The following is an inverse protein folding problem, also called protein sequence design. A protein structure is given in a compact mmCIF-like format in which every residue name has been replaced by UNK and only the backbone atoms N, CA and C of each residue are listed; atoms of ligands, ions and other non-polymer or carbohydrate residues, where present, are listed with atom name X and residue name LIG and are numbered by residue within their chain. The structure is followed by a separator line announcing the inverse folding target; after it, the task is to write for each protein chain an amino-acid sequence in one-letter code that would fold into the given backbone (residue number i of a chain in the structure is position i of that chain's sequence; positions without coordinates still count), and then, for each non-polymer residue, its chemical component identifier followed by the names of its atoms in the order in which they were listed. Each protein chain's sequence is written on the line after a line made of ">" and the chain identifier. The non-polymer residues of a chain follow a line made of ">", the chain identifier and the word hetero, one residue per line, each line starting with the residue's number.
data_IF_721650552732
#
_entry.id   IF_721650552732
#
_cell.length_a   1.000
_cell.length_b   1.000
_cell.length_c   1.000
_cell.angle_alpha   90.00
_cell.angle_beta   90.00
_cell.angle_gamma   90.00
#
_symmetry.space_group_name_H-M   'P 1'
#
loop_
_entity.id
_entity.type
_entity.pdbx_description
1 polymer ?
#
# COMPACT_ATOMS: atom_id res chain seq x y z
N UNK A 1 10.18 2.25 -25.91
CA UNK A 1 9.70 2.66 -24.87
C UNK A 1 8.27 2.72 -24.05
N UNK A 2 7.41 1.90 -24.00
CA UNK A 2 5.97 2.06 -23.13
C UNK A 2 6.22 2.61 -21.90
N UNK A 3 5.08 3.64 -21.30
CA UNK A 3 5.53 4.34 -20.07
C UNK A 3 4.88 3.21 -19.23
N UNK A 4 5.32 2.98 -17.54
CA UNK A 4 5.03 2.34 -16.44
C UNK A 4 4.03 3.36 -15.80
N UNK A 5 3.06 2.60 -15.35
CA UNK A 5 1.88 3.21 -14.71
C UNK A 5 1.00 3.07 -14.13
N UNK A 6 0.61 2.09 -13.40
CA UNK A 6 -0.56 0.79 -13.13
C UNK A 6 -1.86 1.81 -12.35
N UNK A 7 -2.95 2.16 -13.07
CA UNK A 7 -3.48 2.89 -12.27
C UNK A 7 -4.21 2.29 -11.07
N UNK A 8 -3.87 2.81 -10.09
CA UNK A 8 -4.21 2.81 -8.29
C UNK A 8 -5.58 3.46 -8.40
N UNK A 9 -7.18 2.51 -7.80
CA UNK A 9 -8.29 2.84 -8.47
C UNK A 9 -8.90 3.29 -6.93
N UNK A 10 -9.03 4.18 -6.50
CA UNK A 10 -10.52 4.42 -5.48
C UNK A 10 -11.69 4.29 -5.95
N UNK A 11 -12.78 3.43 -5.48
CA UNK A 11 -13.99 2.65 -6.37
C UNK A 11 -15.07 3.73 -6.67
N UNK A 12 -14.85 5.16 -6.89
CA UNK A 12 -15.07 6.11 -7.26
C UNK A 12 -15.50 6.11 -8.54
N UNK A 13 -16.05 5.83 -9.36
CA UNK A 13 -16.23 5.29 -10.53
C UNK A 13 -17.41 6.61 -11.01
N UNK A 14 -16.63 7.75 -11.48
CA UNK A 14 -17.10 8.75 -12.00
C UNK A 14 -17.88 8.79 -13.60
N UNK A 15 -18.99 8.73 -13.93
CA UNK A 15 -19.10 7.84 -14.87
C UNK A 15 -18.37 9.00 -16.44
N UNK A 16 -17.94 8.05 -16.80
CA UNK A 16 -17.36 8.10 -18.03
C UNK A 16 -18.22 8.64 -19.28
N UNK A 17 -18.46 9.66 -19.29
CA UNK A 17 -19.14 10.22 -20.23
C UNK A 17 -17.86 11.33 -21.27
N UNK A 18 -17.53 9.61 -22.42
CA UNK A 18 -16.83 10.41 -23.09
C UNK A 18 -16.11 9.53 -24.02
N UNK A 19 -16.00 8.26 -23.72
CA UNK A 19 -14.80 7.04 -24.37
C UNK A 19 -16.05 6.13 -25.51
N UNK A 20 -15.86 7.19 -26.82
CA UNK A 20 -16.98 6.93 -27.76
C UNK A 20 -15.93 5.83 -28.76
N UNK A 21 -16.10 4.34 -28.47
CA UNK A 21 -15.32 3.44 -29.14
C UNK A 21 -15.15 3.75 -31.20
N UNK A 22 -14.81 4.45 -31.24
CA UNK A 22 -14.64 4.77 -32.79
C UNK A 22 -14.23 5.47 -33.60
N UNK A 23 -12.54 5.61 -33.31
CA UNK A 23 -11.55 6.35 -34.17
C UNK A 23 -10.26 5.68 -33.79
N UNK A 24 -9.34 5.00 -34.49
CA UNK A 24 -8.31 5.03 -34.85
C UNK A 24 -7.70 3.70 -35.75
N UNK A 25 -8.75 2.99 -36.75
CA UNK A 25 -7.56 3.18 -38.36
C UNK A 25 -6.60 2.22 -38.67
N UNK A 26 -7.12 0.74 -39.03
CA UNK A 26 -6.12 0.77 -40.18
C UNK A 26 -5.35 1.66 -40.84
N UNK A 27 -3.54 1.60 -40.93
CA UNK A 27 -3.38 1.65 -42.18
C UNK A 27 -1.71 1.32 -42.42
N UNK A 28 -0.99 0.54 -43.21
CA UNK A 28 0.19 0.07 -43.58
C UNK A 28 1.34 0.80 -42.60
N UNK A 29 2.32 -0.19 -42.93
CA UNK A 29 3.00 -0.99 -43.83
C UNK A 29 5.03 0.00 -43.56
N UNK A 30 5.60 -0.91 -43.42
CA UNK A 30 6.74 -1.11 -43.69
C UNK A 30 7.65 0.09 -43.82
N UNK A 31 9.30 -0.25 -43.03
CA UNK A 31 10.46 0.79 -43.13
C UNK A 31 11.72 0.43 -42.65
N UNK A 32 12.23 -0.84 -42.81
CA UNK A 32 13.33 -1.39 -42.30
C UNK A 32 14.76 -0.50 -42.06
N UNK A 33 15.21 0.19 -41.10
CA UNK A 33 16.85 0.07 -41.23
C UNK A 33 17.72 -0.31 -39.96
N UNK A 34 18.68 -1.27 -40.29
CA UNK A 34 19.96 -1.60 -39.66
C UNK A 34 20.66 -0.24 -39.04
N UNK A 35 21.22 -0.19 -37.79
CA UNK A 35 22.69 -0.38 -38.04
C UNK A 35 23.22 -0.01 -36.59
N UNK A 36 24.20 -1.29 -36.19
CA UNK A 36 25.37 -1.61 -35.42
C UNK A 36 26.34 -0.87 -35.79
N UNK A 37 26.63 0.00 -34.19
CA UNK A 37 28.15 0.21 -34.29
C UNK A 37 28.45 -0.39 -32.51
N UNK A 38 29.59 -0.94 -32.47
CA UNK A 38 30.23 -1.19 -31.48
C UNK A 38 31.35 -0.10 -30.83
N UNK A 39 31.84 -0.55 -29.40
CA UNK A 39 32.89 0.39 -29.20
C UNK A 39 32.75 0.31 -27.39
N UNK A 40 32.92 -0.59 -26.40
CA UNK A 40 34.50 -0.98 -25.48
C UNK A 40 35.16 0.69 -24.62
N UNK A 41 34.69 0.15 -23.57
CA UNK A 41 36.07 0.06 -22.64
C UNK A 41 36.02 -0.20 -21.54
N UNK A 42 36.63 -1.23 -20.55
CA UNK A 42 36.90 -1.21 -19.59
C UNK A 42 38.23 -0.14 -19.05
N UNK A 43 37.08 0.13 -17.61
CA UNK A 43 38.56 0.72 -16.42
C UNK A 43 38.10 0.12 -15.06
N UNK A 44 38.94 -0.81 -14.61
CA UNK A 44 39.23 -1.49 -13.34
C UNK A 44 40.59 -0.64 -12.53
N UNK A 45 40.45 0.18 -11.38
CA UNK A 45 41.35 0.37 -10.22
C UNK A 45 40.21 0.00 -9.03
N UNK A 46 40.58 -0.87 -7.95
CA UNK A 46 41.97 -1.23 -7.36
C UNK A 46 41.16 -0.36 -5.89
N UNK A 47 40.95 -1.73 -4.85
CA UNK A 47 41.08 -1.08 -3.24
C UNK A 47 42.04 -0.79 -2.42
N UNK A 48 41.47 0.18 -1.39
CA UNK A 48 42.60 0.54 0.10
C UNK A 48 41.46 0.15 1.08
N UNK A 49 42.02 -0.78 1.55
CA UNK A 49 41.73 -1.03 3.30
C UNK A 49 42.18 0.32 3.71
N UNK A 50 42.31 0.71 5.38
CA UNK A 50 42.46 0.83 6.25
C UNK A 50 42.07 0.85 7.44
N UNK A 51 42.12 -0.20 8.55
CA UNK A 51 41.70 -0.22 9.94
C UNK A 51 42.85 0.51 10.36
N UNK A 52 41.35 1.04 11.62
CA UNK A 52 42.32 2.14 12.92
C UNK A 52 41.41 1.50 14.22
N UNK A 53 42.72 0.88 14.93
CA UNK A 53 42.20 0.20 16.55
C UNK A 53 41.94 1.37 17.30
N UNK A 54 40.78 0.60 18.71
CA UNK A 54 40.97 1.08 19.71
C UNK A 54 40.18 2.41 20.61
N UNK A 55 39.29 2.43 20.90
CA UNK A 55 39.70 1.88 22.87
C UNK A 55 38.53 1.89 23.16
N UNK A 56 38.57 0.61 24.03
CA UNK A 56 37.67 0.92 25.29
C UNK A 56 37.82 1.43 26.62
N UNK A 57 36.77 1.92 27.12
CA UNK A 57 36.30 2.18 28.49
C UNK A 57 34.78 1.81 28.73
N UNK A 58 35.46 0.93 29.78
CA UNK A 58 33.75 0.77 30.64
C UNK A 58 34.06 1.34 32.18
N UNK A 59 32.78 2.17 32.53
CA UNK A 59 32.67 2.60 33.97
C UNK A 59 31.29 2.16 34.27
N UNK A 60 30.42 1.87 34.91
CA UNK A 60 29.58 1.48 35.84
C UNK A 60 29.03 1.71 37.14
N UNK A 61 27.90 2.71 36.98
CA UNK A 61 27.43 2.98 38.27
C UNK A 61 25.41 3.03 38.26
N UNK A 62 25.14 2.20 39.06
CA UNK A 62 23.55 2.20 39.83
C UNK A 62 22.73 3.25 39.11
N UNK A 63 21.09 2.85 38.59
CA UNK A 63 20.27 2.90 39.56
C UNK A 63 19.44 4.02 39.41
N UNK A 64 18.51 4.60 38.90
CA UNK A 64 17.28 4.83 39.13
C UNK A 64 16.10 4.48 38.33
N UNK A 65 15.21 4.28 39.47
CA UNK A 65 13.92 3.60 38.60
C UNK A 65 13.00 4.86 38.53
N UNK A 66 12.76 4.94 37.25
CA UNK A 66 11.67 5.61 36.64
C UNK A 66 10.90 5.17 35.93
N UNK A 67 9.60 5.31 35.77
CA UNK A 67 8.59 5.39 34.53
C UNK A 67 8.57 4.52 33.31
N UNK A 68 7.40 3.55 33.19
CA UNK A 68 7.45 2.54 31.99
C UNK A 68 6.93 4.00 30.97
N UNK A 69 7.91 4.39 30.16
CA UNK A 69 7.48 4.49 28.47
C UNK A 69 7.68 3.26 28.19
N UNK A 70 6.75 2.61 26.98
CA UNK A 70 6.37 1.67 26.95
C UNK A 70 7.24 1.90 25.27
N UNK A 71 8.17 0.73 25.01
CA UNK A 71 9.14 0.43 23.97
C UNK A 71 8.44 0.36 23.22
N UNK A 72 8.27 1.45 21.87
CA UNK A 72 7.26 1.55 20.63
C UNK A 72 7.95 -0.15 20.62
N UNK A 73 7.03 -0.86 20.46
CA UNK A 73 6.95 -2.44 19.62
C UNK A 73 7.98 -2.50 18.66
N UNK A 74 8.83 -3.24 18.30
CA UNK A 74 9.59 -3.83 17.56
C UNK A 74 8.63 -4.11 16.29
N UNK A 75 9.10 -3.84 14.81
CA UNK A 75 8.69 -4.56 13.85
C UNK A 75 8.33 -5.74 13.95
N UNK A 76 6.94 -6.74 13.97
CA UNK A 76 6.71 -7.88 14.50
C UNK A 76 7.32 -8.95 13.98
N UNK A 77 7.52 -10.03 14.76
CA UNK A 77 7.76 -11.31 14.05
C UNK A 77 6.82 -12.37 13.29
N UNK A 78 7.45 -12.48 12.31
CA UNK A 78 6.32 -13.60 11.43
C UNK A 78 5.50 -14.64 12.29
N UNK A 79 4.22 -15.01 11.88
CA UNK A 79 3.44 -16.05 12.10
C UNK A 79 4.23 -17.63 11.55
N UNK A 80 3.96 -18.32 12.07
CA UNK A 80 4.76 -19.84 11.74
C UNK A 80 3.64 -20.85 11.70
N UNK A 81 2.38 -20.22 12.15
CA UNK A 81 1.06 -21.29 12.20
C UNK A 81 0.05 -20.03 11.62
N UNK A 82 -0.63 -21.18 10.20
CA UNK A 82 -1.96 -20.19 10.04
C UNK A 82 -3.06 -20.18 11.06
N UNK A 83 -3.91 -19.16 10.88
CA UNK A 83 -5.22 -18.56 11.55
C UNK A 83 -6.12 -18.57 10.59
N UNK A 84 -7.57 -18.77 11.54
CA UNK A 84 -8.48 -19.06 10.31
C UNK A 84 -9.56 -17.41 11.51
N UNK A 85 -8.50 -17.80 12.33
CA UNK A 85 -9.46 -16.70 13.46
C UNK A 85 -8.55 -15.78 14.03
N UNK A 86 -9.68 -14.90 14.16
CA UNK A 86 -9.14 -13.95 15.33
C UNK A 86 -8.14 -14.00 16.77
N UNK A 87 -6.73 -13.78 16.62
CA UNK A 87 -6.34 -13.68 17.65
C UNK A 87 -6.33 -12.91 18.89
N UNK A 88 -5.83 -13.70 19.92
CA UNK A 88 -6.02 -12.37 21.03
C UNK A 88 -5.07 -11.56 21.06
N UNK A 89 -5.23 -10.29 20.86
CA UNK A 89 -4.40 -9.08 20.51
C UNK A 89 -3.62 -8.91 21.59
N UNK A 90 -2.19 -8.96 21.61
CA UNK A 90 -1.14 -7.73 22.37
C UNK A 90 -1.55 -6.62 23.23
N UNK A 91 -2.59 -5.97 22.26
CA UNK A 91 -2.99 -4.25 22.75
C UNK A 91 -4.74 -4.54 22.22
N UNK A 92 -5.38 -4.17 22.96
CA UNK A 92 -7.09 -3.89 22.90
C UNK A 92 -6.98 -2.44 21.70
N UNK A 93 -6.33 -1.82 21.20
CA UNK A 93 -6.45 -0.02 20.42
C UNK A 93 -6.85 -0.47 19.06
N UNK A 94 -8.05 0.43 18.83
CA UNK A 94 -7.49 0.15 17.43
C UNK A 94 -6.30 -0.20 16.58
N UNK A 95 -6.47 -1.13 15.63
CA UNK A 95 -5.45 -1.66 14.76
C UNK A 95 -5.59 -2.00 13.55
N UNK A 96 -4.62 -2.17 12.45
CA UNK A 96 -4.75 -2.49 11.25
C UNK A 96 -3.96 -3.88 11.34
N UNK A 97 -5.55 -4.73 10.94
CA UNK A 97 -5.68 -6.08 10.86
C UNK A 97 -4.99 -6.74 9.10
N UNK A 98 -3.91 -7.91 9.06
CA UNK A 98 -3.52 -8.37 8.06
C UNK A 98 -4.31 -9.40 7.68
N UNK A 99 -4.83 -9.82 6.21
CA UNK A 99 -5.06 -10.58 6.16
C UNK A 99 -4.91 -11.31 4.83
N UNK A 100 -4.75 -12.56 4.48
CA UNK A 100 -4.20 -13.45 3.11
C UNK A 100 -5.53 -13.88 2.68
N UNK A 101 -6.59 -13.56 1.38
CA UNK A 101 -7.44 -13.56 1.36
C UNK A 101 -7.60 -14.25 0.19
N UNK A 102 -8.20 -15.34 -0.49
CA UNK A 102 -8.18 -16.06 -1.53
C UNK A 102 -10.02 -16.44 -1.78
N UNK A 103 -10.40 -16.43 -3.36
CA UNK A 103 -11.52 -16.58 -4.02
C UNK A 103 -11.52 -18.33 -3.41
N UNK A 104 -12.73 -18.88 -3.82
CA UNK A 104 -13.10 -20.33 -3.42
C UNK A 104 -12.17 -21.08 -4.33
N UNK A 105 -11.88 -20.58 -5.26
CA UNK A 105 -10.99 -21.40 -6.40
C UNK A 105 -9.75 -21.01 -6.69
N UNK A 106 -9.31 -19.97 -5.74
CA UNK A 106 -8.16 -19.56 -5.62
C UNK A 106 -6.40 -20.74 -5.08
N UNK A 107 -5.23 -20.54 -6.09
CA UNK A 107 -4.54 -21.18 -5.44
C UNK A 107 -4.23 -20.55 -3.99
N UNK A 108 -3.86 -21.86 -3.45
CA UNK A 108 -3.20 -21.32 -2.15
C UNK A 108 -1.36 -21.47 -1.84
N UNK A 109 -1.02 -20.53 -1.94
CA UNK A 109 0.58 -20.28 -1.55
C UNK A 109 1.01 -20.19 -0.46
N UNK A 110 0.21 -19.94 0.65
CA UNK A 110 0.64 -20.35 1.90
C UNK A 110 1.18 -18.56 1.83
N UNK A 111 1.07 -17.40 1.63
CA UNK A 111 1.67 -16.83 1.81
C UNK A 111 1.51 -15.68 3.33
N UNK A 112 0.36 -16.05 4.27
CA UNK A 112 0.36 -15.98 5.37
C UNK A 112 1.16 -16.68 6.61
N UNK A 113 2.18 -17.66 5.92
CA UNK A 113 2.82 -18.19 6.56
C UNK A 113 4.20 -18.41 6.37
N UNK A 114 4.86 -17.81 4.84
CA UNK A 114 5.66 -18.54 4.14
C UNK A 114 6.53 -16.91 4.67
N UNK A 115 6.13 -16.54 5.62
CA UNK A 115 6.88 -15.24 5.39
C UNK A 115 6.72 -13.81 4.49
N UNK A 116 6.10 -14.25 3.51
CA UNK A 116 5.91 -13.26 2.28
C UNK A 116 4.92 -11.71 2.46
N UNK A 117 4.05 -12.22 3.11
CA UNK A 117 2.74 -11.07 3.52
C UNK A 117 3.57 -10.57 4.77
N UNK A 118 3.84 -11.02 5.24
CA UNK A 118 4.94 -10.34 7.06
C UNK A 118 6.22 -9.67 6.78
N UNK A 119 6.78 -9.97 5.24
CA UNK A 119 8.34 -9.37 5.31
C UNK A 119 7.29 -7.99 4.44
N UNK A 120 6.36 -8.11 3.39
CA UNK A 120 6.08 -6.82 3.20
C UNK A 120 5.24 -5.99 3.99
N UNK A 121 4.49 -6.06 4.79
CA UNK A 121 4.26 -5.67 6.10
C UNK A 121 5.30 -5.12 6.90
N UNK A 122 6.81 -5.94 7.26
CA UNK A 122 7.67 -5.11 8.26
C UNK A 122 8.53 -4.34 6.83
N UNK A 123 8.41 -4.19 5.97
CA UNK A 123 8.75 -3.51 4.52
C UNK A 123 8.50 -2.31 4.53
N UNK A 124 7.20 -2.07 4.28
CA UNK A 124 6.07 -0.46 4.37
C UNK A 124 5.74 -0.15 5.84
N UNK A 125 6.17 -1.02 6.83
CA UNK A 125 6.22 -0.20 8.43
C UNK A 125 7.81 0.45 8.35
N UNK A 126 8.90 -0.43 8.10
CA UNK A 126 10.18 -0.07 8.24
C UNK A 126 10.35 1.39 7.60
N UNK A 127 9.69 1.41 6.33
CA UNK A 127 9.89 2.51 5.38
C UNK A 127 8.67 3.62 5.91
N UNK A 128 7.60 3.65 6.45
CA UNK A 128 7.05 4.43 6.98
C UNK A 128 7.66 5.21 8.63
N UNK A 129 8.13 4.24 9.19
CA UNK A 129 8.58 4.87 10.22
C UNK A 129 9.75 5.74 10.32
N UNK A 130 10.51 5.66 8.77
CA UNK A 130 11.86 6.47 8.45
C UNK A 130 11.44 7.92 8.17
N UNK A 131 10.03 7.55 7.46
CA UNK A 131 9.21 9.03 7.08
C UNK A 131 8.65 9.58 8.27
N UNK A 132 8.68 9.42 9.27
CA UNK A 132 7.44 9.88 10.73
C UNK A 132 8.11 9.93 11.79
N UNK A 133 9.23 9.78 11.83
CA UNK A 133 9.87 10.04 13.25
C UNK A 133 9.83 8.83 14.02
N UNK A 134 9.93 7.67 13.66
CA UNK A 134 9.29 6.43 14.21
C UNK A 134 8.09 5.91 14.29
N UNK A 135 6.91 6.68 14.19
CA UNK A 135 5.59 6.55 14.00
C UNK A 135 5.26 5.33 13.26
N UNK A 136 4.31 4.68 13.03
CA UNK A 136 4.00 3.49 12.58
C UNK A 136 2.67 3.32 12.60
N UNK A 137 2.13 2.49 11.61
CA UNK A 137 0.46 2.34 11.71
C UNK A 137 0.61 1.01 13.13
N UNK A 138 -0.19 1.15 13.81
CA UNK A 138 -0.59 -0.22 15.16
C UNK A 138 -1.29 -1.21 14.21
N UNK A 139 -0.20 -2.03 14.04
CA UNK A 139 -0.67 -3.67 13.64
C UNK A 139 -1.00 -4.68 14.71
N UNK A 140 -1.77 -5.40 13.98
CA UNK A 140 -2.81 -6.33 15.04
C UNK A 140 -1.37 -7.61 15.01
N UNK A 141 -1.23 -7.68 16.62
CA UNK A 141 -0.40 -8.43 16.81
C UNK A 141 -0.86 -9.59 18.13
N UNK A 142 -0.33 -11.02 17.73
CA UNK A 142 -0.53 -11.86 18.68
C UNK A 142 0.91 -12.45 19.31
N UNK A 143 0.95 -12.21 21.01
CA UNK A 143 2.09 -12.80 20.90
C UNK A 143 3.38 -12.53 20.58
N UNK A 144 3.72 -11.32 20.08
CA UNK A 144 4.32 -10.51 19.61
C UNK A 144 4.74 -10.88 18.16
N UNK A 145 4.08 -11.82 17.81
CA UNK A 145 4.14 -11.67 16.00
C UNK A 145 2.73 -11.11 15.66
N UNK A 146 3.34 -10.92 13.98
CA UNK A 146 1.76 -10.30 13.48
C UNK A 146 0.59 -11.26 13.22
N UNK A 147 -0.36 -10.85 13.84
CA UNK A 147 -1.52 -12.04 13.26
C UNK A 147 -2.32 -11.67 11.63
N UNK A 148 -1.57 -12.67 11.44
CA UNK A 148 -1.91 -12.80 9.66
C UNK A 148 -3.33 -13.95 9.99
N UNK A 149 -4.70 -13.22 9.66
CA UNK A 149 -5.34 -14.42 9.20
C UNK A 149 -6.00 -14.84 7.49
N UNK A 150 -6.30 -15.96 7.33
CA UNK A 150 -6.53 -16.72 6.51
C UNK A 150 -7.60 -16.84 5.97
N UNK A 151 -8.48 -16.63 4.36
CA UNK A 151 -9.44 -16.93 4.27
C UNK A 151 -9.91 -17.14 3.43
N UNK A 152 -10.63 -18.12 3.02
CA UNK A 152 -11.33 -18.22 1.60
C UNK A 152 -12.39 -18.22 1.51
N UNK A 153 -12.73 -17.23 0.83
CA UNK A 153 -14.40 -16.52 0.68
C UNK A 153 -15.32 -17.87 -0.15
N UNK A 154 -16.66 -17.19 -0.19
CA UNK A 154 -17.52 -18.29 -0.87
C UNK A 154 -17.55 -17.89 -2.32
N UNK A 155 -17.44 -17.07 -2.81
CA UNK A 155 -17.73 -16.67 -3.97
C UNK A 155 -15.94 -16.84 -5.36
N UNK A 156 -16.24 -17.42 -6.20
CA UNK A 156 -15.19 -17.66 -7.43
C UNK A 156 -14.56 -16.28 -7.59
N UNK A 157 -13.43 -16.25 -8.20
CA UNK A 157 -12.34 -15.25 -8.57
C UNK A 157 -13.47 -14.63 -9.82
N UNK A 158 -13.79 -15.24 -10.57
CA UNK A 158 -14.18 -15.00 -11.67
C UNK A 158 -16.08 -13.79 -11.31
N UNK A 159 -16.23 -14.20 -9.74
CA UNK A 159 -17.61 -13.71 -9.13
C UNK A 159 -17.35 -12.73 -8.51
N UNK A 160 -15.61 -11.83 -7.87
CA UNK A 160 -14.82 -11.24 -7.47
C UNK A 160 -14.42 -10.37 -8.31
N UNK A 161 -14.08 -10.80 -9.31
CA UNK A 161 -13.39 -9.89 -10.81
C UNK A 161 -14.64 -9.25 -11.52
N UNK A 162 -15.91 -9.36 -11.44
CA UNK A 162 -16.99 -9.26 -12.38
C UNK A 162 -16.72 -9.37 -13.64
N UNK A 163 -17.55 -8.55 -14.35
CA UNK A 163 -18.27 -9.10 -15.84
C UNK A 163 -18.33 -7.91 -16.50
N UNK A 164 -18.70 -6.27 -15.67
CA UNK A 164 -19.37 -5.23 -16.71
C UNK A 164 -18.20 -4.24 -16.29
N UNK A 165 -18.21 -2.95 -17.30
CA UNK A 165 -17.42 -1.91 -17.02
C UNK A 165 -18.91 -0.91 -16.65
N UNK A 166 -19.26 -0.94 -15.35
CA UNK A 166 -21.05 -0.12 -14.82
C UNK A 166 -20.39 -0.04 -13.32
N UNK A 167 -20.97 0.93 -12.71
CA UNK A 167 -21.29 1.32 -11.80
C UNK A 167 -22.13 0.63 -10.81
N UNK A 168 -21.79 -0.87 -10.59
CA UNK A 168 -22.44 -1.90 -9.88
C UNK A 168 -21.72 -2.35 -8.98
N UNK A 169 -21.69 -3.25 -8.11
CA UNK A 169 -20.98 -3.81 -7.08
C UNK A 169 -21.23 -5.51 -6.87
N UNK A 170 -21.92 -5.86 -7.79
CA UNK A 170 -22.30 -7.37 -8.11
C UNK A 170 -21.80 -7.76 -8.92
N UNK A 171 -21.78 -6.55 -10.20
CA UNK A 171 -21.41 -6.61 -11.63
C UNK A 171 -19.67 -6.43 -11.96
N UNK A 172 -19.80 -4.97 -11.55
CA UNK A 172 -18.72 -4.20 -12.16
C UNK A 172 -17.05 -4.69 -11.37
N UNK A 173 -16.17 -4.77 -12.60
CA UNK A 173 -14.66 -5.33 -12.43
C UNK A 173 -14.46 -3.61 -11.37
N UNK A 174 -14.88 -2.87 -11.12
CA UNK A 174 -13.86 -1.77 -10.52
C UNK A 174 -14.09 -1.59 -8.99
N UNK A 175 -15.03 -2.80 -8.54
CA UNK A 175 -15.76 -3.16 -7.53
C UNK A 175 -15.34 -4.23 -6.45
N UNK A 176 -14.23 -5.16 -6.47
CA UNK A 176 -13.28 -6.34 -6.13
C UNK A 176 -13.03 -5.70 -4.27
N UNK A 177 -12.45 -4.90 -4.06
CA UNK A 177 -12.42 -4.66 -2.72
C UNK A 177 -13.96 -4.52 -1.91
N UNK A 178 -14.95 -3.61 -3.03
CA UNK A 178 -16.77 -3.48 -1.95
C UNK A 178 -16.93 -5.31 -1.85
N UNK A 179 -16.75 -6.47 -2.63
CA UNK A 179 -17.43 -7.22 -2.91
C UNK A 179 -16.28 -8.72 -1.61
N UNK A 180 -15.12 -8.35 -1.32
CA UNK A 180 -14.23 -8.49 -0.29
C UNK A 180 -14.93 -8.23 0.88
N UNK A 181 -15.02 -7.08 1.13
CA UNK A 181 -15.48 -6.31 2.45
C UNK A 181 -16.94 -6.96 2.89
N UNK A 182 -18.20 -7.05 1.97
CA UNK A 182 -19.29 -7.70 1.56
C UNK A 182 -19.10 -9.42 1.94
N UNK A 183 -18.45 -9.83 2.03
CA UNK A 183 -17.87 -11.97 1.48
C UNK A 183 -17.38 -11.62 3.51
N UNK A 184 -16.45 -10.97 4.15
CA UNK A 184 -15.60 -11.02 5.25
C UNK A 184 -17.08 -10.23 6.23
N UNK A 185 -17.41 -9.43 6.13
CA UNK A 185 -18.70 -9.16 6.87
C UNK A 185 -19.35 -10.29 6.95
N UNK A 186 -20.30 -10.85 5.90
CA UNK A 186 -21.31 -11.95 6.05
C UNK A 186 -20.73 -12.87 6.54
N UNK A 187 -19.29 -13.41 6.45
CA UNK A 187 -18.52 -14.42 7.72
C UNK A 187 -18.32 -13.97 8.56
N UNK A 188 -18.90 -12.80 9.70
CA UNK A 188 -18.49 -12.51 10.67
C UNK A 188 -16.90 -12.17 10.90
N UNK A 189 -16.27 -11.64 10.07
CA UNK A 189 -14.76 -11.66 10.36
C UNK A 189 -14.34 -9.95 9.91
N UNK A 190 -15.23 -9.28 10.46
CA UNK A 190 -15.12 -7.93 10.62
C UNK A 190 -15.23 -7.49 11.92
N UNK A 191 -14.48 -6.93 12.39
CA UNK A 191 -14.57 -6.09 13.92
C UNK A 191 -14.58 -4.51 13.88
N UNK A 192 -15.48 -3.64 14.03
CA UNK A 192 -15.84 -2.47 15.06
C UNK A 192 -14.09 -1.37 15.14
N UNK A 193 -13.38 -2.32 15.39
CA UNK A 193 -12.45 -1.65 16.09
C UNK A 193 -10.90 -1.68 15.26
N UNK A 194 -11.02 -2.51 14.11
CA UNK A 194 -9.99 -2.74 13.42
C UNK A 194 -10.42 -2.13 11.61
N UNK A 195 -8.94 -1.50 11.42
CA UNK A 195 -9.06 -1.23 9.27
C UNK A 195 -8.07 -3.13 9.42
N UNK A 196 -8.65 -3.68 7.95
CA UNK A 196 -8.24 -4.29 7.52
C UNK A 196 -7.45 -4.45 6.05
N UNK A 197 -5.85 -4.63 6.34
CA UNK A 197 -4.71 -4.83 5.02
C UNK A 197 -5.07 -6.61 4.40
N UNK A 198 -5.49 -6.43 3.39
CA UNK A 198 -6.38 -7.65 2.79
C UNK A 198 -5.33 -7.55 1.57
N UNK A 199 -4.58 -8.45 1.68
CA UNK A 199 -3.78 -9.48 0.29
C UNK A 199 -4.62 -10.60 0.08
N UNK A 200 -5.22 -10.33 -1.15
CA UNK A 200 -6.29 -10.82 -2.17
C UNK A 200 -5.75 -11.91 -3.25
N UNK A 201 -5.58 -12.80 -3.27
CA UNK A 201 -4.93 -13.87 -4.24
C UNK A 201 -5.71 -13.87 -5.50
N UNK A 202 -6.88 -13.19 -5.50
CA UNK A 202 -7.40 -12.87 -7.03
C UNK A 202 -7.21 -12.08 -7.83
N UNK A 203 -7.92 -12.02 -9.28
CA UNK A 203 -7.89 -10.90 -10.11
C UNK A 203 -8.49 -9.99 -10.25
N UNK A 204 -8.07 -8.87 -10.96
CA UNK A 204 -8.53 -7.24 -11.11
C UNK A 204 -7.89 -6.90 -12.16
N UNK A 205 -8.92 -6.82 -13.21
CA UNK A 205 -8.17 -5.75 -14.04
C UNK A 205 -8.13 -4.41 -14.32
N UNK A 206 -9.00 -3.88 -13.30
CA UNK A 206 -9.17 -2.28 -12.73
C UNK A 206 -8.06 -1.55 -12.56
N UNK A 207 -7.54 -2.54 -11.25
CA UNK A 207 -6.74 -1.72 -10.23
C UNK A 207 -5.69 -2.89 -9.73
N UNK A 208 -4.39 -2.03 -9.26
CA UNK A 208 -4.06 -3.36 -8.78
C UNK A 208 -4.33 -3.21 -6.96
N UNK A 209 -4.86 -2.26 -6.78
CA UNK A 209 -5.32 -2.22 -5.19
C UNK A 209 -6.46 -1.48 -4.90
N UNK A 210 -7.41 -1.73 -3.84
CA UNK A 210 -8.60 -0.20 -3.65
C UNK A 210 -8.95 -0.15 -2.14
N UNK A 211 -8.88 0.93 -1.40
CA UNK A 211 -9.37 1.35 -0.72
C UNK A 211 -10.35 2.20 -0.22
N UNK A 212 -11.01 2.22 1.00
CA UNK A 212 -11.98 2.91 1.61
C UNK A 212 -11.32 3.81 1.64
N UNK A 213 -12.58 5.29 1.19
CA UNK A 213 -11.99 6.52 1.04
C UNK A 213 -13.28 7.25 1.54
N UNK A 214 -13.27 7.71 3.12
CA UNK A 214 -14.29 8.52 3.47
C UNK A 214 -13.73 9.99 3.66
N UNK A 215 -14.83 10.55 3.74
CA UNK A 215 -16.17 10.28 4.18
C UNK A 215 -16.89 9.92 3.04
N UNK A 216 -16.83 9.31 1.79
CA UNK A 216 -17.07 9.59 0.66
C UNK A 216 -17.68 7.78 0.58
N UNK A 217 -16.94 6.63 1.25
CA UNK A 217 -16.77 5.90 1.37
C UNK A 217 -16.15 5.00 2.69
N UNK A 218 -17.16 4.65 3.97
CA UNK A 218 -16.86 4.42 4.96
C UNK A 218 -16.85 2.93 5.10
N UNK A 219 -16.09 2.37 5.43
CA UNK A 219 -15.34 1.23 5.00
C UNK A 219 -13.80 0.54 5.76
N UNK A 220 -13.56 -0.54 5.98
CA UNK A 220 -13.12 -1.18 6.53
C UNK A 220 -11.55 -1.77 5.69
N UNK A 221 -12.08 -1.88 4.74
CA UNK A 221 -10.96 -2.96 3.73
C UNK A 221 -10.13 -1.90 2.81
N UNK A 222 -8.56 -1.94 3.19
CA UNK A 222 -7.57 -2.23 2.42
C UNK A 222 -7.41 -2.93 1.28
N UNK A 223 -7.61 -3.30 0.03
CA UNK A 223 -7.09 -4.52 -0.43
C UNK A 223 -5.91 -4.50 -1.56
N UNK A 224 -5.32 -5.02 -1.79
CA UNK A 224 -4.19 -5.19 -2.72
C UNK A 224 -4.52 -6.71 -3.38
N UNK A 225 -4.28 -6.47 -4.90
CA UNK A 225 -4.85 -7.36 -5.94
C UNK A 225 -3.58 -8.14 -6.06
N UNK A 226 -3.44 -9.27 -5.46
CA UNK A 226 -1.86 -10.26 -6.38
C UNK A 226 -1.71 -10.84 -7.42
N UNK A 227 -3.55 -11.31 -7.94
CA UNK A 227 -3.41 -11.90 -9.36
C UNK A 227 -3.88 -10.39 -10.26
N UNK A 228 -3.80 -9.42 -10.16
CA UNK A 228 -4.29 -8.36 -10.76
C UNK A 228 -3.16 -7.97 -11.93
N UNK A 229 -3.97 -7.69 -12.82
CA UNK A 229 -3.29 -7.37 -14.90
C UNK A 229 -4.10 -6.69 -15.12
N UNK A 230 -4.32 -5.01 -14.64
CA UNK A 230 -4.71 -4.56 -15.77
C UNK A 230 -4.26 -4.47 -17.41
N UNK A 231 -4.77 -4.18 -18.35
CA UNK A 231 -4.89 -4.04 -19.81
C UNK A 231 -3.59 -3.47 -20.01
N UNK A 232 -2.66 -3.62 -20.88
CA UNK A 232 -1.47 -2.15 -21.31
C UNK A 232 -0.73 -2.09 -20.34
N UNK A 233 -0.68 -2.52 -19.15
CA UNK A 233 -0.03 -2.48 -17.85
C UNK A 233 1.29 -4.03 -17.27
N UNK A 234 2.27 -4.14 -16.65
CA UNK A 234 2.36 -5.03 -16.17
C UNK A 234 1.78 -6.03 -14.95
N UNK A 235 2.04 -7.55 -14.64
CA UNK A 235 1.01 -7.23 -13.60
C UNK A 235 1.40 -6.74 -12.12
N UNK A 236 0.61 -6.76 -11.06
CA UNK A 236 0.51 -6.14 -10.20
C UNK A 236 1.65 -6.70 -9.15
N UNK A 237 1.97 -7.87 -9.26
CA UNK A 237 3.19 -8.39 -8.91
C UNK A 237 4.38 -8.90 -9.80
N UNK A 238 4.86 -8.12 -10.94
CA UNK A 238 5.46 -8.25 -11.74
C UNK A 238 6.70 -8.17 -11.84
N UNK A 239 7.31 -7.87 -10.00
CA UNK A 239 8.56 -7.45 -9.34
C UNK A 239 8.62 -7.54 -8.39
N UNK A 240 9.51 -8.63 -7.39
CA UNK A 240 9.59 -9.24 -6.32
C UNK A 240 9.04 -8.83 -4.86
N UNK A 241 8.24 -8.69 -4.21
CA UNK A 241 7.86 -7.80 -2.84
C UNK A 241 8.04 -8.96 -1.79
N UNK A 242 7.92 -8.41 -0.95
CA UNK A 242 7.70 -9.23 0.66
C UNK A 242 9.17 -10.12 0.62
N UNK A 243 10.24 -9.37 0.70
CA UNK A 243 11.58 -10.59 0.70
C UNK A 243 12.35 -9.37 1.95
N UNK A 244 12.93 -10.58 2.31
CA UNK A 244 13.36 -10.15 3.89
C UNK A 244 14.71 -8.97 3.53
N UNK A 245 14.64 -7.69 4.03
CA UNK A 245 15.81 -6.71 4.31
C UNK A 245 15.79 -5.73 2.72
N UNK A 246 14.92 -6.21 2.10
CA UNK A 246 14.35 -5.38 0.61
C UNK A 246 14.02 -4.41 0.81
N UNK A 247 14.03 -3.05 0.46
CA UNK A 247 13.55 -1.36 0.27
C UNK A 247 12.39 -2.02 -0.04
N UNK A 248 10.82 -1.47 0.54
CA UNK A 248 9.51 -1.55 -0.21
C UNK A 248 9.54 -1.37 -1.89
N UNK A 249 8.76 -2.56 -2.41
CA UNK A 249 9.02 -2.89 -3.47
C UNK A 249 7.11 -1.98 -3.88
N UNK A 250 7.10 -2.12 -5.30
CA UNK A 250 5.44 -1.73 -5.56
C UNK A 250 4.50 -2.37 -4.95
N UNK A 251 4.40 -3.85 -4.48
CA UNK A 251 3.08 -4.33 -3.80
C UNK A 251 3.44 -4.01 -2.32
N UNK A 252 4.68 -3.51 -1.91
CA UNK A 252 4.68 -2.79 -0.41
C UNK A 252 4.00 -1.40 -0.20
N UNK A 253 4.65 -0.64 -1.22
CA UNK A 253 3.96 0.55 -1.57
C UNK A 253 2.50 0.99 -1.62
N UNK A 254 1.82 -0.36 -2.57
CA UNK A 254 0.74 -0.06 -3.15
C UNK A 254 -0.62 -0.47 -1.71
N UNK A 255 0.04 -1.55 -0.87
CA UNK A 255 -0.70 -1.70 0.14
C UNK A 255 -0.88 -0.53 1.54
N UNK A 256 0.17 0.02 1.31
CA UNK A 256 0.13 1.08 2.22
C UNK A 256 -0.69 2.55 1.61
N UNK A 257 -0.15 2.40 0.48
CA UNK A 257 -1.41 4.03 -0.40
C UNK A 257 -2.43 3.23 -0.23
N UNK A 258 -3.72 2.01 -0.21
CA UNK A 258 -4.64 1.76 -0.07
C UNK A 258 -4.65 2.13 1.58
N UNK A 259 -4.23 1.60 2.28
CA UNK A 259 -4.41 2.53 3.74
C UNK A 259 -4.23 3.66 3.86
N UNK A 260 -3.48 4.52 3.53
CA UNK A 260 -3.62 5.72 3.70
C UNK A 260 -5.10 6.34 3.55
N UNK A 261 -5.64 5.36 2.16
CA UNK A 261 -6.74 5.76 1.40
C UNK A 261 -7.79 5.93 2.71
N UNK A 262 -8.06 4.37 3.14
CA UNK A 262 -8.78 3.66 4.03
C UNK A 262 -8.90 4.54 5.60
N UNK A 263 -7.66 5.39 5.68
CA UNK A 263 -7.47 6.25 7.22
C UNK A 263 -7.96 7.35 6.80
N UNK A 264 -8.45 7.76 5.19
CA UNK A 264 -8.83 9.37 4.70
C UNK A 264 -8.40 9.58 4.06
N UNK A 265 -6.75 9.48 3.59
CA UNK A 265 -6.37 10.33 2.35
C UNK A 265 -6.65 10.21 1.34
N UNK A 266 -6.53 11.32 0.26
CA UNK A 266 -6.39 12.73 0.55
C UNK A 266 -7.51 12.97 0.84
N UNK A 267 -7.69 14.25 2.04
CA UNK A 267 -8.69 14.93 1.96
C UNK A 267 -9.21 15.85 0.63
N UNK A 268 -10.77 15.66 0.55
CA UNK A 268 -10.97 16.49 -0.42
C UNK A 268 -10.65 17.93 -0.46
N UNK A 269 -10.38 18.43 0.67
CA UNK A 269 -9.88 19.74 0.49
C UNK A 269 -8.35 19.98 0.79
N UNK A 270 -8.26 18.72 0.85
CA UNK A 270 -6.04 19.08 0.53
C UNK A 270 -5.92 20.10 -0.59
N UNK A 271 -4.73 20.63 -0.53
CA UNK A 271 -4.27 21.96 -1.60
C UNK A 271 -3.92 20.83 -2.45
N UNK A 272 -3.34 19.27 -2.82
CA UNK A 272 -3.01 19.09 -3.73
C UNK A 272 -3.94 17.72 -4.20
N UNK A 273 -5.14 18.07 -3.81
CA UNK A 273 -6.03 16.77 -4.07
C UNK A 273 -6.05 16.70 -5.70
N UNK A 274 -6.51 15.44 -5.82
CA UNK A 274 -6.62 15.04 -7.80
C UNK A 274 -7.45 13.52 -7.65
N UNK A 275 -7.95 13.36 -8.60
CA UNK A 275 -8.53 11.94 -9.06
C UNK A 275 -9.08 10.86 -8.60
N UNK A 276 -9.82 11.86 -7.01
CA UNK A 276 -10.70 11.22 -5.99
C UNK A 276 -10.14 10.56 -5.06
N UNK A 277 -9.06 11.06 -4.26
CA UNK A 277 -8.34 11.35 -2.91
C UNK A 277 -6.80 10.82 -3.26
N UNK A 278 -6.04 11.24 -5.04
CA UNK A 278 -4.71 11.25 -4.64
C UNK A 278 -4.38 12.63 -4.65
N UNK A 279 -2.84 12.63 -4.61
CA UNK A 279 -2.40 13.90 -4.40
C UNK A 279 -1.29 14.01 -6.07
N UNK A 280 -1.59 15.42 -6.39
CA UNK A 280 -0.58 15.96 -7.60
C UNK A 280 0.17 17.21 -7.18
N UNK A 281 1.27 17.56 -6.54
CA UNK A 281 1.84 18.82 -6.34
C UNK A 281 2.33 19.20 -7.63
N UNK A 282 1.29 20.30 -8.53
CA UNK A 282 2.11 21.09 -9.81
C UNK A 282 3.54 21.67 -9.75
N UNK A 283 3.45 22.02 -8.25
CA UNK A 283 5.06 22.97 -8.40
C UNK A 283 6.01 22.31 -7.78
N UNK A 284 5.83 20.81 -7.48
CA UNK A 284 7.58 19.78 -7.04
C UNK A 284 7.98 19.61 -8.34
N UNK A 285 9.17 19.48 -8.18
CA UNK A 285 9.97 19.32 -8.74
C UNK A 285 9.90 17.94 -9.59
N UNK A 286 9.02 16.85 -9.05
CA UNK A 286 8.87 15.10 -8.79
C UNK A 286 7.70 14.62 -8.13
N UNK A 287 6.44 15.40 -8.51
CA UNK A 287 5.33 15.22 -7.77
C UNK A 287 4.95 13.77 -8.33
N UNK A 288 5.54 12.22 -8.67
CA UNK A 288 5.27 11.51 -9.00
C UNK A 288 6.16 10.57 -7.86
N UNK A 289 6.67 11.54 -6.97
CA UNK A 289 7.56 10.72 -5.84
C UNK A 289 6.46 10.70 -4.37
N UNK A 290 5.11 11.28 -4.76
CA UNK A 290 4.32 11.03 -3.07
C UNK A 290 3.89 9.49 -3.91
N UNK A 291 3.60 9.39 -2.05
CA UNK A 291 3.29 7.87 -1.77
C UNK A 291 1.40 7.98 -2.54
N UNK A 292 0.39 9.30 -2.61
CA UNK A 292 -0.51 9.16 -2.92
C UNK A 292 -0.35 9.71 -4.30
N UNK A 293 0.47 9.94 -5.18
CA UNK A 293 0.31 10.41 -6.44
C UNK A 293 -0.71 9.65 -7.70
N UNK A 294 -1.30 9.78 -8.31
CA UNK A 294 -1.78 9.91 -9.54
C UNK A 294 -1.47 10.76 -10.61
N UNK A 295 -1.43 9.97 -12.21
CA UNK A 295 -1.00 10.81 -13.20
C UNK A 295 -2.56 11.80 -13.32
N UNK A 296 -2.22 13.07 -13.89
CA UNK A 296 -3.09 14.07 -14.09
C UNK A 296 -3.66 13.36 -15.60
N UNK A 297 -5.09 13.55 -15.93
CA UNK A 297 -5.66 13.40 -17.57
C UNK A 297 -4.87 14.12 -18.69
N UNK A 298 -4.55 13.48 -19.39
CA UNK A 298 -3.63 14.30 -20.58
C UNK A 298 -2.69 14.95 -20.26
N UNK A 299 -1.72 14.66 -19.40
CA UNK A 299 0.00 14.51 -19.39
C UNK A 299 0.60 13.25 -19.11
N UNK A 300 1.73 13.10 -19.57
CA UNK A 300 2.42 12.26 -19.87
C UNK A 300 3.13 11.60 -18.47
N UNK A 301 1.96 10.48 -18.24
CA UNK A 301 2.87 9.40 -16.92
C UNK A 301 4.18 9.62 -16.60
N UNK A 302 4.92 10.23 -15.60
CA UNK A 302 6.24 9.94 -16.04
C UNK A 302 6.07 7.88 -14.82
N UNK A 303 5.55 7.25 -14.75
CA UNK A 303 5.24 6.50 -13.70
C UNK A 303 5.59 7.08 -12.23
N UNK A 304 5.03 6.16 -11.59
CA UNK A 304 5.05 5.99 -9.69
C UNK A 304 6.58 6.01 -9.35
N UNK A 305 6.64 6.91 -8.49
CA UNK A 305 8.54 7.13 -7.94
C UNK A 305 9.09 5.78 -7.28
N UNK A 306 8.35 4.85 -7.49
CA UNK A 306 8.80 3.60 -7.20
C UNK A 306 10.11 3.16 -7.45
N UNK A 307 10.56 3.57 -8.34
CA UNK A 307 12.25 2.96 -8.90
C UNK A 307 13.24 4.53 -9.12
N UNK A 308 12.92 5.30 -8.41
CA UNK A 308 13.62 6.66 -8.46
C UNK A 308 14.54 6.57 -6.99
N UNK A 309 16.30 7.15 -7.48
CA UNK A 309 16.62 7.11 -6.45
C UNK A 309 16.93 7.20 -4.97
N UNK A 310 15.36 8.57 -4.87
CA UNK A 310 15.18 9.20 -4.03
C UNK A 310 13.50 8.55 -2.92
N UNK A 311 13.15 7.25 -3.42
CA UNK A 311 12.47 6.41 -3.31
C UNK A 311 10.96 7.68 -3.58
N UNK A 312 9.83 6.56 -2.85
CA UNK A 312 8.41 7.27 -2.27
C UNK A 312 9.16 8.51 -1.16
N UNK A 313 8.24 9.48 -1.02
CA UNK A 313 7.93 10.18 0.45
C UNK A 313 6.10 10.02 1.00
N UNK A 314 6.33 10.55 1.64
CA UNK A 314 4.92 10.33 2.35
C UNK A 314 4.54 11.62 2.38
N UNK A 315 3.31 12.26 2.06
CA UNK A 315 2.79 13.53 1.56
C UNK A 315 3.89 14.46 1.38
N UNK A 316 4.21 14.73 -0.07
CA UNK A 316 5.25 15.16 -0.20
C UNK A 316 4.93 17.21 0.01
N UNK A 317 5.66 17.26 0.84
CA UNK A 317 5.42 18.83 1.35
C UNK A 317 4.87 19.21 2.61
N UNK A 318 4.43 17.70 3.15
CA UNK A 318 3.68 18.03 4.52
C UNK A 318 2.05 18.50 5.12
N UNK A 319 1.54 18.56 3.73
CA UNK A 319 0.63 19.79 3.61
C UNK A 319 -0.95 19.00 3.28
N UNK A 320 -0.95 18.08 2.82
CA UNK A 320 -1.69 17.16 1.94
C UNK A 320 -2.74 16.20 3.31
N UNK A 321 -2.02 15.26 3.62
CA UNK A 321 -2.66 14.63 4.33
C UNK A 321 -1.70 13.51 5.80
N UNK A 322 -0.49 14.21 5.92
CA UNK A 322 0.04 13.53 7.10
C UNK A 322 1.29 14.55 7.37
N UNK A 323 1.36 14.86 8.97
CA UNK A 323 2.13 15.96 9.95
C UNK A 323 2.00 17.11 9.18
N UNK A 324 0.69 17.68 8.82
CA UNK A 324 0.47 19.16 8.77
C UNK A 324 -0.03 20.32 9.94
N UNK A 325 0.50 21.44 9.20
CA UNK A 325 -0.59 22.41 10.41
C UNK A 325 -2.01 22.73 9.62
N UNK A 326 -2.99 22.45 9.12
CA UNK A 326 -4.14 22.67 8.74
C UNK A 326 -5.41 22.00 9.91
N UNK A 327 -6.00 22.37 10.56
CA UNK A 327 -6.70 22.06 11.46
C UNK A 327 -7.81 21.78 10.74
N UNK A 328 -8.40 22.17 9.48
CA UNK A 328 -9.64 21.54 8.69
C UNK A 328 -9.52 20.37 7.83
N UNK A 329 -8.27 20.25 7.74
CA UNK A 329 -7.80 19.14 6.78
C UNK A 329 -7.67 17.35 7.56
N UNK A 330 -8.04 16.32 7.11
CA UNK A 330 -7.95 14.48 7.82
C UNK A 330 -6.32 14.92 8.25
N UNK A 331 -5.93 14.64 9.09
CA UNK A 331 -3.87 14.52 9.74
C UNK A 331 -4.22 12.78 10.10
N UNK A 332 -3.36 12.35 9.24
CA UNK A 332 -3.11 10.59 9.70
C UNK A 332 -1.89 10.46 10.86
N UNK A 333 -1.36 11.54 10.88
CA UNK A 333 -0.49 11.84 12.51
C UNK A 333 -1.16 11.67 13.60
N UNK A 334 -2.49 12.30 13.58
CA UNK A 334 -3.53 12.42 14.59
C UNK A 334 -4.33 11.09 14.70
N UNK A 335 -4.76 9.92 13.47
CA UNK A 335 -5.08 8.92 13.65
C UNK A 335 -4.67 8.11 15.21
N UNK A 336 -5.68 7.14 15.55
CA UNK A 336 -5.96 6.72 15.98
C UNK A 336 -5.47 5.10 16.27
N UNK A 337 -5.07 5.07 14.87
CA UNK A 337 -4.75 3.98 14.54
C UNK A 337 -2.85 3.84 14.26
N UNK A 338 -2.46 5.21 14.92
CA UNK A 338 -0.95 5.28 14.90
C UNK A 338 -0.80 5.12 16.14
N UNK A 339 0.69 4.75 16.06
CA UNK A 339 1.68 4.44 17.50
C UNK A 339 3.14 5.22 17.31
N UNK A 340 3.10 5.26 18.75
CA UNK A 340 2.56 5.74 19.74
C UNK A 340 1.12 6.53 19.52
N UNK A 341 0.25 6.27 20.29
CA UNK A 341 -1.40 6.65 20.16
C UNK A 341 -1.18 8.23 20.34
N UNK A 342 -1.47 9.62 19.08
CA UNK A 342 -1.05 10.51 19.59
C UNK A 342 -2.30 11.52 20.55
N UNK A 343 -2.21 12.33 21.13
CA UNK A 343 -2.73 13.25 22.28
C UNK A 343 -3.92 13.61 21.05
N UNK A 344 -5.29 13.39 21.52
CA UNK A 344 -6.57 13.81 20.93
C UNK A 344 -6.94 12.73 19.42
N UNK A 345 -6.26 11.85 19.75
CA UNK A 345 -6.02 11.05 18.30
C UNK A 345 -7.77 10.77 17.95
N UNK A 346 -8.04 10.54 16.68
CA UNK A 346 -9.47 10.38 15.91
C UNK A 346 -9.39 8.85 15.15
N UNK A 347 -10.92 8.62 14.76
CA UNK A 347 -10.62 7.62 14.22
C UNK A 347 -11.32 8.51 12.18
N UNK A 348 -10.99 7.41 11.13
CA UNK A 348 -11.35 8.19 9.89
C UNK A 348 -12.24 8.47 10.06
N UNK A 349 -13.23 9.79 8.70
CA UNK A 349 -14.02 10.68 9.10
C UNK A 349 -15.32 9.30 9.05
N UNK A 350 -15.95 9.48 9.62
CA UNK A 350 -17.42 8.64 9.75
C UNK A 350 -17.35 7.34 9.95
N UNK A 351 -16.12 7.28 10.78
CA UNK A 351 -16.16 5.69 11.02
C UNK A 351 -17.20 5.38 12.27
#
# INVERSE_FOLDING_TARGET
>A
MLPWGVALGCGIVTPLTGIDPAESANTSDVGHSSTTVAGMTESTTTTASSAVDSTSEADGSSGSSDSTGGEIPMVPTCPIDRSEDDRPDDDDAPQIRVMYVLPSDGDDEALDTNDRICDSVRSWTTWLRGQTDDRQLRLDTAGGALDIGFVRLSRTDAQMHGTAAIADVETGFAYVRDRIEQELLLAGLLAPSKIYAVYYGGSSEYACGGGAYPPLIVDQVAAMYLGGQIPGFPACTSVPWGEPDAAPAYVDYAMLHELMHTLGAVDLLAPHEHASGHAYDDGAAMPWTDLMYSPREGQRDPAWGVYEPGGLQLDLGRDDYFDHDDPDLVDLADSIFVAPTPAGASLPPGW
#
